data_IF_521646598779
#
_entry.id   IF_521646598779
#
_cell.length_a   1.000
_cell.length_b   1.000
_cell.length_c   1.000
_cell.angle_alpha   90.00
_cell.angle_beta   90.00
_cell.angle_gamma   90.00
#
_symmetry.space_group_name_H-M   'P 1'
#
loop_
_entity.id
_entity.type
_entity.pdbx_description
1 polymer ?
#
# COMPACT_ATOMS: atom_id res chain seq x y z
N UNK A 1 -15.50 -15.75 -18.97
CA UNK A 1 -15.24 -15.53 -17.63
C UNK A 1 -16.17 -14.36 -17.27
N UNK A 2 -17.11 -14.87 -16.06
CA UNK A 2 -18.33 -13.57 -15.40
C UNK A 2 -17.63 -12.62 -15.28
N UNK A 3 -18.23 -11.45 -15.17
CA UNK A 3 -18.01 -10.18 -14.27
C UNK A 3 -17.74 -10.61 -12.82
N UNK A 4 -18.35 -11.55 -12.42
CA UNK A 4 -18.61 -12.06 -10.80
C UNK A 4 -17.33 -12.72 -10.39
N UNK A 5 -16.94 -13.50 -11.28
CA UNK A 5 -15.80 -14.14 -11.31
C UNK A 5 -15.06 -13.41 -11.24
N UNK A 6 -14.30 -12.66 -12.00
CA UNK A 6 -13.43 -11.29 -12.24
C UNK A 6 -13.25 -10.88 -11.12
N UNK A 7 -14.32 -10.07 -10.20
CA UNK A 7 -14.49 -9.29 -9.06
C UNK A 7 -14.32 -9.80 -8.22
N UNK A 8 -14.06 -11.33 -7.92
CA UNK A 8 -13.85 -12.35 -7.14
C UNK A 8 -12.24 -12.39 -6.68
N UNK A 9 -12.00 -13.20 -8.00
CA UNK A 9 -10.48 -13.36 -8.10
C UNK A 9 -9.24 -12.22 -7.92
N UNK A 10 -9.99 -10.68 -8.61
CA UNK A 10 -8.65 -9.58 -8.29
C UNK A 10 -9.65 -9.36 -6.37
N UNK A 11 -10.51 -9.41 -5.85
CA UNK A 11 -10.58 -9.02 -4.61
C UNK A 11 -9.67 -10.29 -3.78
N UNK A 12 -9.36 -11.27 -4.06
CA UNK A 12 -8.56 -11.85 -3.30
C UNK A 12 -7.30 -12.29 -3.83
N UNK A 13 -6.85 -11.47 -4.99
CA UNK A 13 -5.39 -11.39 -5.24
C UNK A 13 -5.01 -9.92 -4.38
N UNK A 14 -5.35 -9.01 -4.97
CA UNK A 14 -5.31 -8.03 -3.32
C UNK A 14 -5.39 -8.21 -2.15
N UNK A 15 -6.17 -9.14 -1.82
CA UNK A 15 -6.12 -9.05 -0.39
C UNK A 15 -4.34 -10.33 -0.01
N UNK A 16 -4.28 -10.86 -1.05
CA UNK A 16 -3.16 -11.84 -0.74
C UNK A 16 -1.58 -10.94 -0.98
N UNK A 17 -2.01 -10.42 -1.90
CA UNK A 17 -0.71 -9.43 -2.73
C UNK A 17 -0.21 -7.88 -1.14
N UNK A 18 -1.45 -7.46 -0.65
CA UNK A 18 -1.52 -6.92 0.38
C UNK A 18 -0.70 -7.46 2.40
N UNK A 19 -1.19 -8.69 2.04
CA UNK A 19 -1.18 -9.90 3.24
C UNK A 19 0.80 -9.70 3.19
N UNK A 20 1.05 -10.17 2.14
CA UNK A 20 2.46 -10.49 1.34
C UNK A 20 3.80 -9.69 1.15
N UNK A 21 2.85 -8.36 1.50
CA UNK A 21 3.73 -6.96 1.39
C UNK A 21 4.37 -6.84 -0.15
N UNK A 22 3.72 -7.40 -0.80
CA UNK A 22 4.63 -7.15 -1.81
C UNK A 22 3.66 -5.87 -3.12
N UNK A 23 4.44 -5.11 -2.74
CA UNK A 23 3.81 -3.92 -3.46
C UNK A 23 3.47 -3.53 -4.58
N UNK A 24 4.58 -4.12 -5.24
CA UNK A 24 4.25 -4.40 -6.87
C UNK A 24 3.33 -4.91 -7.56
N UNK A 25 2.83 -6.25 -6.59
CA UNK A 25 1.62 -6.77 -7.13
C UNK A 25 0.72 -6.04 -6.87
N UNK A 26 0.58 -5.13 -5.43
CA UNK A 26 -0.52 -4.44 -5.47
C UNK A 26 -0.73 -3.50 -6.17
N UNK A 27 0.15 -2.67 -6.64
CA UNK A 27 -0.12 -1.59 -8.20
C UNK A 27 -0.67 -2.55 -9.09
N UNK A 28 -0.15 -4.02 -9.82
CA UNK A 28 -0.66 -4.65 -10.70
C UNK A 28 -1.98 -5.08 -10.48
N UNK A 29 -2.69 -5.27 -9.57
CA UNK A 29 -3.61 -5.81 -9.23
C UNK A 29 -4.40 -4.84 -9.41
N UNK A 30 -4.52 -3.61 -8.46
CA UNK A 30 -5.06 -2.40 -8.43
C UNK A 30 -5.20 -1.45 -9.89
N UNK A 31 -4.21 -1.36 -10.72
CA UNK A 31 -4.82 -1.49 -12.32
C UNK A 31 -5.55 -2.28 -13.05
N UNK A 32 -5.73 -3.50 -12.68
CA UNK A 32 -6.65 -4.80 -13.27
C UNK A 32 -7.99 -4.24 -13.03
N UNK A 33 -8.15 -3.92 -11.55
CA UNK A 33 -9.29 -3.30 -11.09
C UNK A 33 -9.83 -2.34 -11.70
N UNK A 34 -8.97 -1.15 -11.73
CA UNK A 34 -9.17 -0.11 -12.70
C UNK A 34 -10.00 -0.43 -14.13
N UNK A 35 -9.14 -1.30 -14.83
CA UNK A 35 -9.65 -1.66 -16.31
C UNK A 35 -10.77 -2.72 -15.96
N UNK A 36 -11.10 -3.73 -14.90
CA UNK A 36 -12.61 -4.01 -14.56
C UNK A 36 -13.83 -2.65 -14.21
N UNK A 37 -13.37 -2.16 -13.97
CA UNK A 37 -14.54 -1.19 -13.12
C UNK A 37 -14.78 -0.27 -14.56
N UNK A 38 -13.65 0.48 -15.36
CA UNK A 38 -14.03 1.05 -17.02
C UNK A 38 -14.68 -0.09 -17.50
N UNK A 39 -14.63 -1.35 -17.91
CA UNK A 39 -15.07 -2.39 -18.78
C UNK A 39 -16.90 -2.92 -18.01
N UNK A 40 -17.03 -2.23 -16.74
CA UNK A 40 -18.16 -2.42 -16.33
C UNK A 40 -18.83 -1.48 -16.26
N UNK A 41 -18.39 -0.26 -16.67
CA UNK A 41 -18.78 0.64 -15.98
C UNK A 41 -20.18 1.46 -17.15
N UNK A 42 -21.80 2.05 -16.40
CA UNK A 42 -22.68 1.57 -17.19
C UNK A 42 -23.72 0.20 -17.19
N UNK A 43 -22.86 -0.87 -16.75
CA UNK A 43 -23.73 -1.93 -17.09
C UNK A 43 -24.37 -2.35 -15.66
N UNK A 44 -25.96 -2.72 -16.15
CA UNK A 44 -26.77 -3.13 -14.78
C UNK A 44 -25.85 -3.99 -14.44
N UNK A 45 -25.39 -4.41 -12.69
CA UNK A 45 -25.43 -5.31 -12.46
C UNK A 45 -26.30 -6.22 -11.44
N UNK A 46 -26.01 -7.91 -11.81
CA UNK A 46 -27.16 -8.19 -11.34
C UNK A 46 -26.33 -8.31 -8.93
N UNK A 47 -28.01 -9.03 -8.82
CA UNK A 47 -27.63 -8.75 -6.97
C UNK A 47 -25.86 -9.26 -6.62
N UNK A 48 -25.86 -10.02 -7.24
CA UNK A 48 -24.43 -11.14 -6.66
C UNK A 48 -23.44 -10.50 -7.38
N UNK A 49 -23.58 -9.70 -8.40
CA UNK A 49 -21.82 -8.71 -8.59
C UNK A 49 -21.93 -7.60 -7.87
N UNK A 50 -22.90 -7.11 -7.39
CA UNK A 50 -23.13 -5.76 -6.38
C UNK A 50 -22.36 -6.16 -5.13
N UNK A 51 -22.52 -7.19 -4.57
CA UNK A 51 -21.92 -7.48 -3.09
C UNK A 51 -20.88 -8.71 -3.52
N UNK A 52 -20.61 -8.60 -4.54
CA UNK A 52 -18.98 -9.08 -4.59
C UNK A 52 -18.12 -7.78 -5.06
N UNK A 53 -18.77 -6.96 -5.22
CA UNK A 53 -18.50 -5.21 -6.13
C UNK A 53 -18.26 -4.32 -4.37
N UNK A 54 -18.99 -4.77 -3.44
CA UNK A 54 -18.81 -4.19 -2.42
C UNK A 54 -17.79 -4.85 -1.17
N UNK A 55 -17.80 -6.06 -1.38
CA UNK A 55 -16.26 -7.30 -0.92
C UNK A 55 -15.07 -6.74 -1.40
N UNK A 56 -15.00 -6.26 -2.88
CA UNK A 56 -13.49 -5.40 -3.48
C UNK A 56 -13.57 -4.25 -2.59
N UNK A 57 -14.63 -3.63 -2.34
CA UNK A 57 -14.89 -2.13 -2.34
C UNK A 57 -13.94 -2.46 -0.58
N UNK A 58 -14.39 -2.67 0.16
CA UNK A 58 -14.17 -3.06 1.20
C UNK A 58 -12.61 -3.70 1.63
N UNK A 59 -12.09 -4.45 0.67
CA UNK A 59 -10.96 -4.87 0.56
C UNK A 59 -9.47 -3.88 0.38
N UNK A 60 -10.35 -3.55 -1.09
CA UNK A 60 -9.47 -2.11 -1.32
C UNK A 60 -8.89 -1.16 -0.23
N UNK A 61 -10.50 -0.65 0.48
CA UNK A 61 -9.93 0.09 1.68
C UNK A 61 -9.10 -0.43 2.82
N UNK A 62 -9.13 -1.25 3.18
CA UNK A 62 -7.83 -2.05 3.75
C UNK A 62 -6.63 -2.13 3.46
N UNK A 63 -6.73 -2.89 2.11
CA UNK A 63 -5.35 -2.74 1.38
C UNK A 63 -4.49 -0.97 2.04
N UNK A 64 -5.91 -0.37 1.18
CA UNK A 64 -4.99 1.18 1.37
C UNK A 64 -4.40 1.42 2.65
N UNK A 65 -5.41 1.24 3.85
CA UNK A 65 -4.93 1.80 5.10
C UNK A 65 -3.97 0.87 5.90
N UNK A 66 -3.67 -0.71 5.42
CA UNK A 66 -2.63 -1.19 5.25
C UNK A 66 -0.85 -0.85 4.62
N UNK A 67 -1.43 -0.13 3.88
CA UNK A 67 -0.19 0.44 2.77
C UNK A 67 0.20 1.73 3.38
N UNK A 68 -0.94 2.76 4.07
CA UNK A 68 -0.76 4.27 4.58
C UNK A 68 -0.06 3.57 5.98
N UNK A 69 -0.19 2.79 6.65
CA UNK A 69 0.29 2.36 8.30
C UNK A 69 1.55 2.12 7.93
N UNK A 70 1.69 0.97 6.37
CA UNK A 70 3.60 0.89 6.37
C UNK A 70 4.24 1.79 6.29
N UNK A 71 3.89 3.25 5.15
CA UNK A 71 4.17 4.22 4.56
C UNK A 71 4.50 5.17 6.10
N UNK A 72 4.00 5.31 7.14
CA UNK A 72 3.87 6.05 8.38
C UNK A 72 5.05 5.47 9.21
N UNK A 73 5.16 4.28 8.93
CA UNK A 73 6.48 3.38 10.23
C UNK A 73 7.80 3.72 9.15
N UNK A 74 7.62 3.70 7.63
CA UNK A 74 8.71 4.12 7.20
C UNK A 74 8.86 5.79 7.18
N UNK A 75 8.14 5.99 7.27
CA UNK A 75 8.77 7.63 7.65
C UNK A 75 9.29 8.14 8.99
N UNK A 76 8.98 7.45 10.13
CA UNK A 76 9.16 7.21 11.18
C UNK A 76 10.46 6.57 11.34
N UNK A 77 11.05 5.77 11.28
CA UNK A 77 11.80 4.69 10.94
C UNK A 77 13.01 5.87 10.13
N UNK A 78 13.13 6.81 9.20
CA UNK A 78 13.68 7.71 8.28
C UNK A 78 13.82 8.51 8.98
N UNK A 79 13.17 9.39 9.81
CA UNK A 79 13.44 10.52 10.90
C UNK A 79 13.91 10.18 11.45
N UNK A 80 14.22 9.01 12.66
CA UNK A 80 15.01 8.29 13.22
C UNK A 80 16.65 8.61 12.94
N UNK A 81 16.73 7.56 11.68
CA UNK A 81 17.91 7.73 10.89
C UNK A 81 18.70 8.86 10.96
N UNK A 82 17.96 9.45 9.92
CA UNK A 82 18.51 11.45 10.17
C UNK A 82 18.92 11.84 11.46
N UNK A 83 17.99 11.64 12.28
CA UNK A 83 18.29 12.62 13.77
C UNK A 83 19.63 11.88 14.42
N UNK A 84 19.71 10.14 14.29
CA UNK A 84 20.51 9.93 14.75
C UNK A 84 21.82 10.09 14.21
N UNK A 85 22.12 9.77 12.84
CA UNK A 85 23.39 10.61 11.62
C UNK A 85 23.51 12.56 12.26
N UNK A 86 22.33 13.23 12.59
CA UNK A 86 23.18 14.42 12.96
C UNK A 86 23.91 14.38 13.90
N UNK A 87 23.27 13.79 15.13
CA UNK A 87 23.24 13.36 16.31
C UNK A 87 24.93 13.06 16.78
N UNK A 88 25.57 11.94 15.77
CA UNK A 88 26.71 10.88 15.60
C UNK A 88 27.63 12.16 15.18
N UNK A 89 27.17 12.54 14.36
CA UNK A 89 27.63 13.87 13.60
C UNK A 89 28.62 15.15 14.54
N UNK A 90 27.58 15.83 15.27
CA UNK A 90 27.26 16.71 16.27
C UNK A 90 28.63 16.12 17.22
N UNK A 91 28.72 14.86 17.48
CA UNK A 91 29.61 14.16 18.59
C UNK A 91 30.76 14.34 17.68
N UNK A 92 31.03 13.91 16.77
CA UNK A 92 32.12 13.85 15.68
C UNK A 92 33.20 15.25 15.72
N UNK A 93 32.09 16.40 15.10
CA UNK A 93 32.88 17.29 15.29
C UNK A 93 33.05 17.95 16.37
N UNK A 94 32.60 18.04 17.46
CA UNK A 94 32.69 18.14 19.13
C UNK A 94 34.15 17.36 19.73
N UNK A 95 34.10 16.81 19.38
CA UNK A 95 35.29 15.77 19.70
C UNK A 95 36.71 16.42 18.71
N UNK A 96 36.40 17.04 17.09
CA UNK A 96 37.26 17.37 16.53
C UNK A 96 38.07 18.57 17.28
N UNK A 97 37.05 19.82 17.65
CA UNK A 97 37.08 21.15 17.89
C UNK A 97 37.67 21.13 19.24
N UNK A 98 37.43 20.06 20.30
CA UNK A 98 37.88 19.56 21.58
C UNK A 98 39.71 19.47 21.39
N UNK A 99 39.89 18.53 20.43
CA UNK A 99 41.03 17.74 20.18
C UNK A 99 42.41 18.80 19.52
N UNK A 100 41.78 20.31 19.12
CA UNK A 100 42.40 21.02 18.29
C UNK A 100 42.73 22.10 19.64
N UNK A 101 42.51 22.37 21.01
CA UNK A 101 42.85 23.09 21.98
C UNK A 101 43.69 22.44 22.56
#
# INVERSE_FOLDING_TARGET
MSALHAIQVLTQALRQATEDHNWPAVVNVDAKIAELLRAIQGKSLEAAEREAMDALKKTHQQARDYCQGQSDMLAEKMSLSVRNREGATAYALFTDEGAMR
#
